data_IF_705376497770
#
_entry.id   IF_705376497770
#
_cell.length_a   1.000
_cell.length_b   1.000
_cell.length_c   1.000
_cell.angle_alpha   90.00
_cell.angle_beta   90.00
_cell.angle_gamma   90.00
#
_symmetry.space_group_name_H-M   'P 1'
#
loop_
_entity.id
_entity.type
_entity.pdbx_description
1 polymer ?
#
# COMPACT_ATOMS: atom_id res chain seq x y z
N UNK A 1 -3.68 -16.53 25.20
CA UNK A 1 -4.35 -15.50 24.61
C UNK A 1 -5.27 -15.83 23.72
N UNK A 2 -6.35 -15.47 23.53
CA UNK A 2 -7.67 -15.92 22.81
C UNK A 2 -7.30 -15.35 21.17
N UNK A 3 -7.61 -16.66 20.26
CA UNK A 3 -7.00 -16.27 18.96
C UNK A 3 -8.01 -14.92 18.15
N UNK A 4 -7.72 -13.96 17.17
CA UNK A 4 -8.51 -13.44 16.95
C UNK A 4 -9.54 -13.67 15.96
N UNK A 5 -10.31 -13.16 16.04
CA UNK A 5 -11.83 -13.00 14.88
C UNK A 5 -11.37 -12.62 13.85
N UNK A 6 -12.09 -12.79 13.06
CA UNK A 6 -12.14 -12.41 11.77
C UNK A 6 -12.47 -10.85 11.66
N UNK A 7 -13.13 -10.54 12.25
CA UNK A 7 -13.88 -8.93 12.12
C UNK A 7 -12.47 -8.00 12.99
N UNK A 8 -11.97 -8.61 13.71
CA UNK A 8 -10.66 -8.16 14.28
C UNK A 8 -9.91 -8.28 13.06
N UNK A 9 -9.25 -8.92 12.63
CA UNK A 9 -8.35 -9.04 11.79
C UNK A 9 -8.68 -7.96 10.36
N UNK A 10 -9.96 -8.06 10.01
CA UNK A 10 -10.39 -7.32 8.98
C UNK A 10 -10.33 -5.67 9.27
N UNK A 11 -10.87 -5.85 10.76
CA UNK A 11 -10.45 -4.17 11.53
C UNK A 11 -9.04 -3.55 11.06
N UNK A 12 -8.03 -4.57 12.06
CA UNK A 12 -6.78 -4.59 11.65
C UNK A 12 -6.09 -3.93 10.23
N UNK A 13 -6.56 -4.62 9.44
CA UNK A 13 -6.07 -4.50 7.82
C UNK A 13 -6.92 -3.43 7.53
N UNK A 14 -7.84 -2.58 7.96
CA UNK A 14 -8.90 -1.77 7.74
C UNK A 14 -7.85 -0.60 8.19
N UNK A 15 -7.67 -0.84 9.82
CA UNK A 15 -6.47 0.63 10.03
C UNK A 15 -5.75 1.11 9.42
N UNK A 16 -4.23 -0.11 8.75
CA UNK A 16 -3.72 -0.08 8.27
C UNK A 16 -3.38 1.06 6.88
N UNK A 17 -5.03 0.52 6.18
CA UNK A 17 -4.99 1.26 5.08
C UNK A 17 -5.30 2.80 5.32
N UNK A 18 -5.96 2.97 6.23
CA UNK A 18 -6.92 4.08 6.79
C UNK A 18 -5.52 4.92 7.32
N UNK A 19 -4.66 4.95 7.79
CA UNK A 19 -3.45 5.31 8.63
C UNK A 19 -2.66 5.97 7.20
N UNK A 20 -2.41 5.02 6.13
CA UNK A 20 -1.84 5.55 4.84
C UNK A 20 -2.35 6.27 4.32
N UNK A 21 -4.02 6.31 4.37
CA UNK A 21 -4.77 7.55 3.59
C UNK A 21 -4.68 8.85 4.39
N UNK A 22 -4.41 8.58 5.85
CA UNK A 22 -4.20 9.82 6.53
C UNK A 22 -3.09 10.13 6.49
N UNK A 23 -2.32 9.80 6.18
CA UNK A 23 -1.24 10.86 6.14
C UNK A 23 -0.90 11.30 4.62
N UNK A 24 -1.59 10.62 3.37
CA UNK A 24 -1.84 11.61 2.32
C UNK A 24 -2.87 13.08 2.59
N UNK A 25 -3.57 12.56 3.33
CA UNK A 25 -4.93 13.61 3.40
C UNK A 25 -4.91 14.63 3.98
N UNK A 26 -3.03 14.82 4.79
CA UNK A 26 -3.43 15.80 5.55
C UNK A 26 -1.89 16.45 4.85
N UNK A 27 -1.30 16.23 4.00
CA UNK A 27 -0.29 16.97 2.91
C UNK A 27 -0.60 17.98 2.81
N UNK A 28 -0.13 19.07 2.17
CA UNK A 28 0.00 20.28 2.08
C UNK A 28 0.88 19.69 0.34
N UNK A 29 0.12 19.53 -0.76
CA UNK A 29 0.67 19.46 -1.83
C UNK A 29 1.56 20.18 -2.70
N UNK A 30 1.65 21.37 -2.19
CA UNK A 30 1.70 22.82 -2.57
C UNK A 30 3.29 23.11 -1.74
N UNK A 31 3.48 22.32 -0.95
CA UNK A 31 4.68 22.30 -0.18
C UNK A 31 5.65 21.44 -0.66
N UNK A 32 7.02 21.46 -1.61
CA UNK A 32 7.62 20.27 -1.90
C UNK A 32 8.35 19.66 -0.62
N UNK A 33 9.14 20.51 0.52
CA UNK A 33 9.03 19.97 1.77
C UNK A 33 8.29 19.10 2.18
N UNK A 34 6.81 19.14 2.09
CA UNK A 34 5.48 18.43 2.93
C UNK A 34 5.68 16.87 2.13
N UNK A 35 5.87 17.24 0.93
CA UNK A 35 5.53 16.58 0.02
C UNK A 35 6.57 15.28 0.11
N UNK A 36 8.17 15.52 0.75
CA UNK A 36 9.37 14.82 0.77
C UNK A 36 8.67 14.18 1.84
N UNK A 37 8.17 14.65 3.11
CA UNK A 37 8.16 14.65 4.62
C UNK A 37 7.08 13.51 4.22
N UNK A 38 5.82 13.60 3.43
CA UNK A 38 5.07 12.62 3.91
C UNK A 38 4.97 10.88 2.72
N UNK A 39 6.17 11.46 1.59
CA UNK A 39 7.04 10.25 1.38
C UNK A 39 7.69 9.09 1.89
N UNK A 40 8.44 10.16 2.90
CA UNK A 40 9.56 9.51 3.67
C UNK A 40 8.31 8.40 4.72
N UNK A 41 7.25 8.99 5.26
CA UNK A 41 6.18 8.55 6.08
C UNK A 41 5.82 7.59 5.37
N UNK A 42 5.01 7.45 4.18
CA UNK A 42 5.06 6.36 3.60
C UNK A 42 5.64 5.52 3.37
N UNK A 43 6.83 5.57 3.23
CA UNK A 43 8.00 4.68 2.92
C UNK A 43 8.04 3.89 4.36
N UNK A 44 7.97 4.26 5.69
CA UNK A 44 8.25 4.12 6.71
C UNK A 44 6.73 2.80 7.08
N UNK A 45 5.87 3.23 6.73
CA UNK A 45 4.47 2.94 7.43
C UNK A 45 4.16 1.79 6.07
N UNK A 46 4.64 1.71 5.02
CA UNK A 46 4.79 0.52 3.74
C UNK A 46 5.54 -0.85 4.38
N UNK A 47 7.21 0.11 4.85
CA UNK A 47 7.78 -1.29 5.40
C UNK A 47 7.14 -2.28 6.15
N UNK A 48 6.45 -1.82 7.18
CA UNK A 48 5.49 -2.65 8.17
C UNK A 48 4.75 -2.99 7.69
N UNK A 49 3.22 -2.09 7.09
CA UNK A 49 2.25 -2.88 6.81
C UNK A 49 2.35 -3.82 5.89
N UNK A 50 3.18 -3.67 4.40
CA UNK A 50 3.39 -5.24 3.99
C UNK A 50 3.59 -6.07 4.62
N UNK A 51 4.01 -6.73 5.78
CA UNK A 51 4.26 -7.62 5.70
C UNK A 51 3.33 -8.03 6.98
N UNK A 52 2.41 -7.37 7.84
CA UNK A 52 1.31 -6.89 8.23
C UNK A 52 0.27 -8.06 7.62
N UNK A 53 -0.23 -7.33 6.37
CA UNK A 53 -1.03 -7.66 5.61
C UNK A 53 -0.91 -8.74 4.81
N UNK A 54 0.15 -9.53 4.43
CA UNK A 54 0.27 -10.88 3.76
C UNK A 54 0.18 -11.65 5.44
N UNK A 55 0.82 -11.34 6.36
CA UNK A 55 0.26 -12.38 8.07
C UNK A 55 -1.07 -12.36 8.15
N UNK A 56 -1.77 -11.31 7.66
CA UNK A 56 -3.45 -11.30 8.10
C UNK A 56 -3.97 -11.95 6.80
N UNK A 57 -3.56 -12.09 5.41
CA UNK A 57 -4.21 -12.46 4.35
C UNK A 57 -3.91 -14.66 4.87
N UNK A 58 -3.21 -14.56 5.10
CA UNK A 58 -2.61 -16.04 5.76
C UNK A 58 -3.57 -16.39 6.39
N UNK A 59 -4.04 -15.29 7.14
CA UNK A 59 -5.26 -15.78 8.89
C UNK A 59 -6.64 -15.76 8.26
N UNK A 60 -6.44 -14.93 6.81
CA UNK A 60 -7.96 -14.94 6.75
C UNK A 60 -8.04 -15.88 5.17
N UNK A 61 -7.23 -16.68 5.11
CA UNK A 61 -7.76 -17.72 3.97
C UNK A 61 -7.48 -17.06 2.74
N UNK A 62 -7.13 -16.25 2.16
CA UNK A 62 -7.00 -15.52 1.02
C UNK A 62 -5.39 -14.43 0.81
N UNK A 63 -4.52 -15.49 0.78
CA UNK A 63 -3.32 -15.69 0.57
C UNK A 63 -2.81 -15.43 -1.42
N UNK A 64 -3.13 -16.21 -1.72
CA UNK A 64 -3.24 -16.61 -3.06
C UNK A 64 -3.59 -15.97 -3.97
N UNK A 65 -5.57 -15.22 -3.47
CA UNK A 65 -5.96 -13.78 -4.39
C UNK A 65 -5.26 -12.72 -3.83
N UNK A 66 -4.63 -12.65 -2.73
CA UNK A 66 -3.29 -11.45 -2.53
C UNK A 66 -2.44 -11.34 -3.13
N UNK A 67 -1.62 -12.56 -3.74
CA UNK A 67 -0.28 -12.80 -4.75
C UNK A 67 -0.80 -12.36 -5.97
N UNK A 68 -2.03 -13.12 -6.61
CA UNK A 68 -2.73 -12.23 -7.48
C UNK A 68 -2.34 -11.04 -7.83
N UNK A 69 -3.24 -10.24 -6.78
CA UNK A 69 -3.89 -8.85 -6.95
C UNK A 69 -2.15 -8.16 -6.98
N UNK A 70 -1.25 -8.54 -6.07
CA UNK A 70 0.34 -7.91 -6.58
C UNK A 70 0.75 -8.17 -7.40
N UNK A 71 0.67 -9.48 -8.50
CA UNK A 71 1.56 -9.61 -9.66
C UNK A 71 0.85 -8.86 -10.28
N UNK A 72 -0.88 -8.66 -10.28
CA UNK A 72 -1.40 -7.63 -11.45
C UNK A 72 -1.23 -6.19 -11.38
N UNK A 73 -0.59 -5.53 -9.84
CA UNK A 73 -0.33 -4.21 -9.70
C UNK A 73 1.28 -4.28 -10.15
N UNK A 74 2.08 -5.12 -9.99
CA UNK A 74 3.13 -4.76 -10.31
C UNK A 74 3.52 -4.74 -12.25
N UNK A 75 2.45 -5.69 -12.55
CA UNK A 75 2.60 -5.71 -14.19
C UNK A 75 2.14 -4.23 -14.54
N UNK A 76 1.05 -3.72 -13.93
CA UNK A 76 0.56 -2.27 -14.13
C UNK A 76 1.73 -1.38 -14.21
N UNK A 77 2.67 -1.41 -12.83
CA UNK A 77 3.40 -0.07 -12.89
C UNK A 77 4.42 -0.81 -13.91
N UNK A 78 4.96 -1.95 -14.31
CA UNK A 78 6.16 -2.15 -15.47
C UNK A 78 5.27 -2.10 -16.49
N UNK A 79 4.32 -2.01 -17.01
CA UNK A 79 3.68 -1.04 -18.41
C UNK A 79 3.79 0.55 -18.25
N UNK A 80 3.24 1.22 -17.17
CA UNK A 80 3.41 2.30 -16.90
C UNK A 80 5.16 2.79 -17.18
N UNK A 81 5.81 2.45 -16.56
CA UNK A 81 7.28 2.36 -16.20
C UNK A 81 7.63 2.10 -17.83
N UNK A 82 7.40 1.87 -18.61
CA UNK A 82 7.72 1.23 -20.25
C UNK A 82 7.40 2.31 -20.99
N UNK A 83 6.11 2.76 -20.73
CA UNK A 83 5.71 4.01 -21.28
C UNK A 83 6.12 5.53 -21.08
N UNK A 84 7.21 5.45 -19.76
CA UNK A 84 7.06 6.89 -19.23
C UNK A 84 8.49 7.30 -20.20
N UNK A 85 8.81 7.07 -21.13
CA UNK A 85 9.79 7.54 -22.03
C UNK A 85 9.35 7.75 -23.32
N UNK A 86 8.06 7.92 -23.90
CA UNK A 86 7.20 7.70 -25.33
C UNK A 86 6.64 9.13 -25.59
N UNK A 87 6.64 10.10 -24.33
CA UNK A 87 6.30 11.83 -25.07
C UNK A 87 7.54 12.02 -25.54
N UNK A 88 7.85 12.21 -26.54
CA UNK A 88 8.90 12.84 -27.55
C UNK A 88 9.85 11.94 -28.64
N UNK A 89 8.22 11.66 -29.43
CA UNK A 89 8.29 11.41 -30.79
C UNK A 89 7.28 11.50 -31.11
N UNK A 90 6.55 12.68 -31.62
CA UNK A 90 5.60 13.49 -32.59
C UNK A 90 5.68 14.22 -33.04
#
# INVERSE_FOLDING_TARGET
MTDPTTPELLAAAASIALTGRSIIERTDRTSFREVCETLDALHEHLAVAGGSLLFLADRLDCRAEVERLISEGQARLAAFRACAGMEGRA
#
